data_IF_496274215495
#
_entry.id   IF_496274215495
#
_cell.length_a   1.000
_cell.length_b   1.000
_cell.length_c   1.000
_cell.angle_alpha   90.00
_cell.angle_beta   90.00
_cell.angle_gamma   90.00
#
_symmetry.space_group_name_H-M   'P 1'
#
loop_
_entity.id
_entity.type
_entity.pdbx_description
1 polymer ?
#
# COMPACT_ATOMS: atom_id res chain seq x y z
N UNK A 1 34.33 28.62 12.35
CA UNK A 1 33.40 29.56 11.38
C UNK A 1 32.21 28.19 10.73
N UNK A 2 31.62 27.97 11.01
CA UNK A 2 30.42 27.06 9.96
C UNK A 2 30.60 27.93 8.77
N UNK A 3 30.60 27.07 7.72
CA UNK A 3 30.08 27.52 6.56
C UNK A 3 28.84 27.99 6.26
N UNK A 4 28.50 28.81 5.47
CA UNK A 4 26.94 29.39 5.59
C UNK A 4 26.89 28.02 4.20
N UNK A 5 25.76 27.27 5.12
CA UNK A 5 24.97 26.63 4.39
C UNK A 5 24.41 27.17 3.44
N UNK A 6 24.61 27.14 1.90
CA UNK A 6 23.99 27.29 1.09
C UNK A 6 22.59 26.52 0.71
N UNK A 7 21.33 26.45 1.52
CA UNK A 7 20.38 26.04 0.72
C UNK A 7 19.59 26.10 -0.40
N UNK A 8 19.76 25.12 -1.36
CA UNK A 8 18.86 25.75 -2.56
C UNK A 8 17.55 25.21 -2.43
N UNK A 9 16.64 26.14 -2.55
CA UNK A 9 15.20 25.87 -2.32
C UNK A 9 14.86 24.60 -3.55
N UNK A 10 14.10 23.79 -3.05
CA UNK A 10 13.41 22.97 -4.15
C UNK A 10 12.56 23.26 -5.08
N UNK A 11 12.56 22.85 -6.89
CA UNK A 11 11.77 23.17 -7.55
C UNK A 11 10.18 22.88 -7.39
N UNK A 12 9.20 23.42 -7.91
CA UNK A 12 7.71 22.87 -8.58
C UNK A 12 7.24 23.16 -9.58
N UNK A 13 6.99 22.21 -10.50
CA UNK A 13 6.54 22.36 -11.47
C UNK A 13 5.36 22.72 -12.13
N UNK A 14 4.41 22.37 -10.85
CA UNK A 14 2.68 22.02 -10.73
C UNK A 14 2.37 20.39 -11.44
N UNK A 15 3.07 19.47 -10.94
CA UNK A 15 2.82 18.51 -11.58
C UNK A 15 1.21 17.70 -11.27
N UNK A 16 0.41 16.52 -11.56
CA UNK A 16 -0.99 16.15 -10.94
C UNK A 16 -0.85 15.31 -10.14
N UNK A 17 0.76 14.84 -9.83
CA UNK A 17 1.26 14.13 -8.63
C UNK A 17 1.05 14.87 -7.44
N UNK A 18 0.07 14.35 -6.16
CA UNK A 18 0.10 15.08 -5.11
C UNK A 18 1.39 14.74 -4.10
N UNK A 19 1.87 13.70 -3.93
CA UNK A 19 2.73 13.46 -3.55
C UNK A 19 4.03 14.07 -3.50
N UNK A 20 4.32 14.56 -5.44
CA UNK A 20 5.06 15.85 -5.51
C UNK A 20 4.89 17.12 -4.79
N UNK A 21 3.92 17.29 -5.14
CA UNK A 21 3.38 18.66 -3.88
C UNK A 21 4.06 18.86 -2.72
N UNK A 22 3.41 17.61 -1.73
CA UNK A 22 3.73 17.16 -0.32
C UNK A 22 4.97 17.21 -0.08
N UNK A 23 5.65 16.67 -1.23
CA UNK A 23 7.37 16.49 -0.77
C UNK A 23 7.85 17.77 -1.26
N UNK A 24 7.64 18.43 -2.06
CA UNK A 24 8.11 19.70 -1.94
C UNK A 24 7.45 20.99 -1.17
N UNK A 25 6.36 20.75 -0.59
CA UNK A 25 5.82 21.73 0.33
C UNK A 25 7.02 21.36 1.75
N UNK A 26 7.23 20.03 2.09
CA UNK A 26 7.90 19.37 3.28
C UNK A 26 9.20 20.09 3.18
N UNK A 27 10.23 19.78 1.62
CA UNK A 27 10.93 20.23 1.91
C UNK A 27 11.29 21.92 2.37
N UNK A 28 10.73 22.69 1.80
CA UNK A 28 10.00 24.12 1.72
C UNK A 28 10.21 24.60 3.08
N UNK A 29 9.30 23.68 4.00
CA UNK A 29 8.92 24.22 5.39
C UNK A 29 10.66 23.65 6.03
N UNK A 30 10.97 22.54 5.77
CA UNK A 30 12.51 22.54 6.32
C UNK A 30 13.37 23.20 6.49
N UNK A 31 13.58 24.18 5.05
CA UNK A 31 14.44 24.99 4.94
C UNK A 31 13.84 26.33 5.76
N UNK A 32 12.80 26.49 5.63
CA UNK A 32 12.03 28.13 6.31
C UNK A 32 12.35 27.59 7.82
N UNK A 33 12.57 26.75 8.61
CA UNK A 33 12.55 26.39 9.88
C UNK A 33 13.95 26.80 10.33
N UNK A 34 14.85 26.63 9.39
CA UNK A 34 16.28 27.07 9.71
C UNK A 34 16.58 28.60 9.49
N UNK A 35 15.50 29.09 9.11
CA UNK A 35 16.03 30.65 9.12
C UNK A 35 14.94 31.71 9.29
N UNK A 36 14.62 32.41 10.29
CA UNK A 36 14.10 33.49 10.59
C UNK A 36 13.92 34.45 9.47
N UNK A 37 13.36 34.23 8.25
CA UNK A 37 12.20 34.88 7.62
C UNK A 37 11.01 35.62 7.63
N UNK A 38 10.75 37.35 7.64
CA UNK A 38 9.68 37.02 7.11
C UNK A 38 8.67 35.91 6.16
N UNK A 39 7.05 36.23 6.77
CA UNK A 39 6.31 35.66 5.55
C UNK A 39 6.20 36.03 4.35
N UNK A 40 6.17 37.22 3.83
CA UNK A 40 6.52 37.66 2.41
C UNK A 40 7.50 37.17 1.45
N UNK A 41 8.71 37.16 2.61
CA UNK A 41 9.71 36.91 2.25
C UNK A 41 9.73 35.08 1.78
N UNK A 42 9.06 34.60 2.76
CA UNK A 42 9.07 32.87 2.52
C UNK A 42 8.10 32.65 1.18
N UNK A 43 6.74 33.31 1.23
CA UNK A 43 6.13 33.65 -0.09
C UNK A 43 7.13 34.34 -1.47
N UNK A 44 7.91 35.08 -1.58
CA UNK A 44 8.54 35.48 -2.91
C UNK A 44 9.81 34.35 -3.10
N UNK A 45 10.40 33.83 -1.97
CA UNK A 45 11.56 32.67 -2.35
C UNK A 45 11.28 31.47 -2.50
N UNK A 46 9.75 31.04 -2.57
CA UNK A 46 8.74 30.06 -2.93
C UNK A 46 8.53 30.07 -4.39
N UNK A 47 7.73 31.28 -4.53
CA UNK A 47 7.53 31.04 -5.71
C UNK A 47 8.34 31.75 -6.65
N UNK A 48 9.41 32.18 -6.58
CA UNK A 48 10.52 32.11 -7.48
C UNK A 48 11.33 30.78 -7.92
N UNK A 49 11.19 29.90 -6.79
CA UNK A 49 11.31 28.47 -7.22
C UNK A 49 10.03 27.68 -8.45
N UNK A 50 9.20 28.28 -9.11
CA UNK A 50 7.53 27.59 -9.72
C UNK A 50 8.51 27.51 -11.03
N UNK A 51 8.07 26.19 -11.73
CA UNK A 51 8.50 26.02 -13.05
C UNK A 51 7.32 25.65 -14.19
N UNK A 52 6.71 25.74 -15.08
CA UNK A 52 6.35 25.46 -16.33
C UNK A 52 4.96 26.11 -15.98
N UNK A 53 3.73 25.29 -14.99
CA UNK A 53 2.78 25.58 -15.01
C UNK A 53 2.42 25.94 -13.67
N UNK A 54 2.99 25.17 -12.72
CA UNK A 54 3.02 26.43 -10.92
C UNK A 54 3.05 27.58 -11.54
N UNK A 55 3.95 28.00 -12.27
CA UNK A 55 5.19 29.61 -12.32
C UNK A 55 3.80 30.65 -12.99
N UNK A 56 2.96 29.88 -13.99
CA UNK A 56 1.75 30.63 -14.54
C UNK A 56 0.48 30.61 -13.95
N UNK A 57 0.40 29.66 -13.32
CA UNK A 57 -0.70 29.70 -12.26
C UNK A 57 -0.87 30.64 -10.86
N UNK A 58 0.51 30.46 -10.38
CA UNK A 58 0.59 31.66 -9.39
C UNK A 58 0.37 33.03 -9.70
N UNK A 59 1.46 33.38 -10.92
CA UNK A 59 1.18 34.64 -11.13
C UNK A 59 -0.33 35.06 -11.69
N UNK A 60 -1.41 34.55 -12.31
CA UNK A 60 -2.73 34.10 -12.14
C UNK A 60 -3.62 34.49 -10.97
N UNK A 61 -3.23 33.58 -10.04
CA UNK A 61 -3.97 34.35 -8.68
C UNK A 61 -3.22 35.42 -7.93
N UNK A 62 -2.29 36.17 -8.00
CA UNK A 62 -1.59 36.81 -7.22
C UNK A 62 -2.28 38.14 -7.90
N UNK A 63 -2.37 38.07 -10.02
CA UNK A 63 -3.14 39.36 -10.40
C UNK A 63 -4.36 39.19 -9.97
N UNK A 64 -5.16 38.34 -10.39
CA UNK A 64 -6.67 37.88 -9.68
C UNK A 64 -7.08 38.37 -8.44
N UNK A 65 -5.99 38.20 -7.48
CA UNK A 65 -6.27 38.73 -6.09
C UNK A 65 -6.06 40.50 -5.91
N UNK A 66 -5.23 40.90 -6.80
CA UNK A 66 -5.23 42.44 -6.66
C UNK A 66 -5.82 42.95 -7.62
N UNK A 67 -7.05 42.41 -8.51
CA UNK A 67 -7.42 42.82 -9.09
C UNK A 67 -8.96 43.06 -8.22
N UNK A 68 -9.39 41.90 -7.74
CA UNK A 68 -10.40 42.45 -6.85
C UNK A 68 -9.95 43.05 -5.45
N UNK A 69 -9.07 43.58 -5.40
CA UNK A 69 -8.79 44.52 -3.95
C UNK A 69 -8.20 43.66 -2.89
N UNK A 70 -8.36 41.82 -2.93
CA UNK A 70 -8.23 41.15 -1.99
C UNK A 70 -6.29 41.22 -1.02
N UNK A 71 -6.48 41.08 -0.18
CA UNK A 71 -5.07 41.17 0.59
C UNK A 71 -4.16 40.32 0.27
N UNK A 72 -2.55 40.62 -0.32
CA UNK A 72 -1.74 39.56 -0.61
C UNK A 72 -1.51 38.97 -0.07
N UNK A 73 -1.36 37.56 -0.36
CA UNK A 73 -0.76 36.38 0.10
C UNK A 73 0.39 36.93 0.42
N UNK A 74 0.74 37.19 2.04
CA UNK A 74 2.36 37.52 2.27
C UNK A 74 2.47 36.99 3.88
N UNK A 75 1.61 35.33 3.90
CA UNK A 75 1.95 34.47 4.99
C UNK A 75 2.69 33.14 4.10
N UNK A 76 3.32 32.29 4.58
CA UNK A 76 3.22 30.96 4.35
C UNK A 76 2.61 29.93 4.05
N UNK A 77 1.57 29.96 5.40
CA UNK A 77 0.55 29.32 5.56
C UNK A 77 -0.51 29.51 4.75
N UNK A 78 -0.60 30.95 4.41
CA UNK A 78 -1.92 30.90 3.43
C UNK A 78 -1.55 30.67 1.73
N UNK A 79 -0.20 31.03 1.51
CA UNK A 79 0.62 30.33 0.38
C UNK A 79 0.12 28.50 0.23
N UNK A 80 0.12 28.22 1.41
CA UNK A 80 0.27 26.71 1.16
C UNK A 80 -1.46 26.26 1.32
N UNK A 81 -2.39 26.74 1.60
CA UNK A 81 -3.83 26.81 1.15
C UNK A 81 -3.72 27.24 0.20
N UNK A 82 -3.31 28.06 -0.50
CA UNK A 82 -3.65 28.01 -1.92
C UNK A 82 -3.35 27.03 -2.85
N UNK A 83 -1.63 26.40 -2.57
CA UNK A 83 -1.14 25.88 -2.76
C UNK A 83 -2.52 23.94 -2.59
N UNK A 84 -2.38 24.12 -1.58
CA UNK A 84 -3.32 22.49 -1.51
C UNK A 84 -4.58 22.35 -2.37
N UNK A 85 -5.22 23.39 -1.99
CA UNK A 85 -6.37 23.70 -3.09
C UNK A 85 -5.96 23.57 -4.11
N UNK A 86 -5.44 24.13 -4.90
CA UNK A 86 -5.05 23.75 -6.21
C UNK A 86 -4.62 21.97 -6.47
N UNK A 87 -3.44 21.61 -6.15
CA UNK A 87 -2.75 20.69 -6.04
C UNK A 87 -3.09 19.30 -5.27
N UNK A 88 -3.61 19.37 -3.93
CA UNK A 88 -4.38 17.98 -3.66
C UNK A 88 -5.69 18.02 -3.90
N UNK A 89 -5.91 17.00 -4.75
CA UNK A 89 -7.58 17.06 -4.92
C UNK A 89 -8.11 16.62 -3.63
N UNK A 90 -9.56 17.22 -3.33
CA UNK A 90 -10.24 17.15 -2.25
C UNK A 90 -11.13 15.91 -2.08
N UNK A 91 -10.62 14.52 -2.67
CA UNK A 91 -10.71 13.27 -2.10
C UNK A 91 -9.56 12.33 -2.30
N UNK A 92 -8.04 13.19 -1.97
CA UNK A 92 -6.88 12.03 -1.81
C UNK A 92 -6.47 11.89 -0.45
N UNK A 93 -7.36 12.21 0.58
CA UNK A 93 -7.78 11.67 2.09
C UNK A 93 -8.54 10.44 2.01
N UNK A 94 -9.46 10.92 1.48
CA UNK A 94 -10.47 9.44 1.39
C UNK A 94 -9.57 8.25 0.07
N UNK A 95 -9.05 8.43 -0.92
CA UNK A 95 -7.92 7.43 -1.43
C UNK A 95 -7.02 7.01 -0.50
N UNK A 96 -6.62 7.80 0.29
CA UNK A 96 -5.26 7.22 1.17
C UNK A 96 -6.22 6.79 2.02
N UNK A 97 -7.05 7.10 2.59
CA UNK A 97 -7.60 6.26 3.72
C UNK A 97 -8.26 4.45 3.30
N UNK A 98 -8.86 4.93 1.89
CA UNK A 98 -9.37 3.41 1.05
C UNK A 98 -8.03 2.64 0.89
N UNK A 99 -7.08 2.95 0.21
CA UNK A 99 -5.66 2.54 0.43
C UNK A 99 -5.03 1.87 1.28
N UNK A 100 -5.28 2.25 2.74
CA UNK A 100 -4.44 2.11 3.80
C UNK A 100 -5.44 0.65 4.61
N UNK A 101 -6.91 0.96 4.30
CA UNK A 101 -7.84 -0.25 4.59
C UNK A 101 -7.56 -1.81 3.16
N UNK A 102 -7.12 -1.20 2.41
CA UNK A 102 -7.06 -2.84 1.51
C UNK A 102 -5.81 -2.75 1.55
N UNK A 103 -4.60 -2.30 2.47
CA UNK A 103 -3.40 -2.42 2.55
C UNK A 103 -2.60 -3.95 2.37
N UNK A 104 -2.33 -4.35 1.30
CA UNK A 104 -1.73 -5.74 1.11
C UNK A 104 -0.22 -5.67 0.70
N UNK A 105 0.41 -6.42 0.94
CA UNK A 105 2.03 -6.47 0.41
C UNK A 105 2.19 -7.32 -0.88
N UNK A 106 1.65 -7.98 -1.30
CA UNK A 106 1.64 -8.33 -2.60
C UNK A 106 2.88 -8.36 -3.24
N UNK A 107 3.98 -8.41 -3.99
CA UNK A 107 5.60 -8.82 -4.32
C UNK A 107 6.28 -7.83 -3.25
N UNK A 108 5.61 -7.12 -2.80
CA UNK A 108 7.03 -5.84 -1.94
C UNK A 108 7.35 -6.87 -1.19
N UNK A 109 8.87 -6.43 -1.36
CA UNK A 109 9.80 -6.92 0.09
C UNK A 109 8.24 -6.08 1.38
N UNK A 110 8.93 -6.49 2.42
CA UNK A 110 8.94 -6.66 3.89
C UNK A 110 9.37 -4.94 4.04
N UNK A 111 10.35 -4.67 3.72
CA UNK A 111 10.81 -3.08 3.69
C UNK A 111 9.91 -2.00 2.91
N UNK A 112 9.87 -2.49 1.27
CA UNK A 112 8.86 -1.36 0.62
C UNK A 112 7.78 -1.96 1.12
N UNK A 113 7.19 -2.76 1.56
CA UNK A 113 5.50 -2.81 2.11
C UNK A 113 5.70 -1.97 3.43
N UNK A 114 6.22 -1.89 4.31
CA UNK A 114 6.62 -0.93 5.25
C UNK A 114 7.08 0.92 5.11
N UNK A 115 7.58 1.12 4.35
CA UNK A 115 7.53 2.71 3.59
C UNK A 115 6.45 3.11 3.05
N UNK A 116 5.72 1.70 2.08
CA UNK A 116 4.45 2.32 1.39
C UNK A 116 3.17 2.49 2.25
N UNK A 117 3.30 1.80 3.69
CA UNK A 117 2.14 2.24 5.02
C UNK A 117 2.60 3.62 5.09
N UNK A 118 3.93 3.86 6.28
CA UNK A 118 4.18 4.78 6.93
C UNK A 118 4.41 6.25 5.85
N UNK A 119 5.13 6.33 4.81
CA UNK A 119 5.46 7.70 4.49
C UNK A 119 4.25 8.27 4.02
N UNK A 120 3.00 7.63 3.46
CA UNK A 120 1.54 8.41 3.14
C UNK A 120 1.01 8.98 4.26
N UNK A 121 1.11 7.94 5.49
CA UNK A 121 0.55 8.61 6.79
C UNK A 121 1.02 9.28 7.41
N UNK A 122 2.24 9.74 7.73
CA UNK A 122 3.24 10.55 8.06
C UNK A 122 3.23 11.72 7.02
N UNK A 123 3.35 11.70 5.76
CA UNK A 123 2.95 13.09 5.23
C UNK A 123 1.70 14.00 5.15
N UNK A 124 0.12 12.52 5.18
CA UNK A 124 -0.97 13.19 5.23
C UNK A 124 -0.68 13.69 6.89
N UNK A 125 -0.23 13.30 7.49
CA UNK A 125 -0.17 13.48 9.45
C UNK A 125 -1.22 12.70 9.63
N UNK A 126 -1.54 11.34 9.48
CA UNK A 126 -2.31 10.24 9.66
C UNK A 126 -1.95 10.00 11.19
N UNK A 127 -2.95 9.97 12.21
CA UNK A 127 -2.08 10.02 13.74
C UNK A 127 -3.18 8.17 13.88
N UNK A 128 -2.77 7.37 14.01
CA UNK A 128 -2.80 5.86 14.28
C UNK A 128 -2.38 5.13 15.89
N UNK A 129 -3.24 4.63 16.14
CA UNK A 129 -2.38 3.95 17.34
C UNK A 129 -1.63 2.78 17.46
N UNK A 130 -0.56 2.94 17.61
CA UNK A 130 0.50 1.61 17.84
C UNK A 130 0.01 0.51 17.24
N UNK A 131 -1.20 -0.34 18.20
CA UNK A 131 -1.75 -1.43 18.22
C UNK A 131 -2.68 -0.85 16.47
N UNK A 132 -3.07 -0.20 16.49
CA UNK A 132 -4.24 -0.03 14.79
C UNK A 132 -2.90 -0.12 13.73
N UNK A 133 -1.81 0.24 13.95
CA UNK A 133 -1.03 0.29 12.85
C UNK A 133 -0.23 -0.79 12.73
N UNK A 134 -0.01 -1.92 13.91
CA UNK A 134 0.51 -3.15 14.22
C UNK A 134 -0.71 -4.06 13.61
N UNK A 135 -2.01 -4.20 14.00
CA UNK A 135 -3.11 -4.81 13.04
C UNK A 135 -2.80 -4.72 11.73
N UNK A 136 -2.60 -3.47 11.02
CA UNK A 136 -3.24 -3.39 9.75
C UNK A 136 -2.00 -3.72 8.72
N UNK A 137 -0.40 -3.49 9.33
CA UNK A 137 0.50 -4.49 8.76
C UNK A 137 0.66 -5.76 9.03
N UNK A 138 0.15 -6.15 9.98
CA UNK A 138 0.45 -7.99 10.21
C UNK A 138 -1.35 -8.61 9.25
N UNK A 139 -2.11 -8.05 8.90
CA UNK A 139 -3.20 -8.25 8.22
C UNK A 139 -3.09 -7.92 7.00
N UNK A 140 -1.87 -6.93 6.65
CA UNK A 140 -1.50 -6.54 5.28
C UNK A 140 0.05 -7.61 4.91
N UNK A 141 -0.03 -8.63 5.50
CA UNK A 141 1.41 -9.58 5.31
C UNK A 141 0.78 -10.35 4.63
N UNK A 142 1.75 -11.17 3.51
CA UNK A 142 0.98 -12.53 2.66
C UNK A 142 1.56 -13.54 3.85
N UNK A 143 0.38 -14.31 3.31
CA UNK A 143 -0.16 -15.54 4.10
C UNK A 143 1.43 -16.42 4.45
N UNK A 144 1.75 -17.12 4.25
CA UNK A 144 3.43 -17.54 4.34
C UNK A 144 4.30 -16.76 5.18
N UNK A 145 4.52 -15.54 5.19
CA UNK A 145 5.03 -14.64 5.98
C UNK A 145 4.48 -14.45 7.46
N UNK A 146 3.13 -14.46 7.76
CA UNK A 146 2.43 -13.99 8.40
C UNK A 146 1.88 -15.28 9.36
N UNK A 147 1.73 -16.38 8.95
CA UNK A 147 1.93 -17.48 10.05
C UNK A 147 3.46 -17.91 10.92
N UNK A 148 4.14 -17.43 10.16
CA UNK A 148 5.55 -17.50 10.75
C UNK A 148 5.66 -16.59 11.56
N UNK A 149 5.42 -15.03 11.67
CA UNK A 149 5.09 -13.96 12.72
C UNK A 149 3.87 -14.33 13.62
N UNK A 150 3.01 -14.81 13.16
CA UNK A 150 2.23 -15.29 14.38
C UNK A 150 2.42 -15.94 15.64
N UNK A 151 3.43 -16.26 15.37
CA UNK A 151 3.89 -16.81 16.91
C UNK A 151 5.14 -16.61 17.75
N UNK A 152 5.93 -15.52 16.93
CA UNK A 152 6.82 -14.41 17.26
C UNK A 152 6.47 -13.28 18.48
N UNK A 153 7.43 -13.23 19.34
CA UNK A 153 7.04 -11.73 20.49
C UNK A 153 7.42 -10.74 19.66
N UNK A 154 6.49 -9.77 19.55
CA UNK A 154 6.78 -8.46 19.27
C UNK A 154 5.66 -6.99 20.36
N UNK A 155 6.10 -6.47 20.31
CA UNK A 155 5.71 -5.16 21.30
C UNK A 155 5.55 -3.69 20.77
N UNK A 156 6.21 -3.53 19.73
CA UNK A 156 5.94 -2.38 18.64
C UNK A 156 6.13 -2.82 17.51
N UNK A 157 5.79 -1.78 16.46
CA UNK A 157 5.94 -1.56 14.87
C UNK A 157 7.62 -2.54 14.36
N UNK A 158 8.72 -1.91 15.05
CA UNK A 158 10.12 -1.86 14.65
C UNK A 158 9.95 -3.25 14.84
N UNK A 159 9.83 -4.22 15.97
CA UNK A 159 10.35 -5.22 16.32
C UNK A 159 8.85 -6.35 15.29
N UNK A 160 8.19 -5.55 15.06
CA UNK A 160 7.17 -6.61 13.85
C UNK A 160 7.74 -6.57 12.69
N UNK A 161 8.38 -5.56 11.90
CA UNK A 161 9.06 -5.21 10.46
C UNK A 161 10.02 -6.37 10.83
N UNK A 162 10.63 -6.31 11.65
CA UNK A 162 12.05 -7.19 12.03
C UNK A 162 12.15 -8.56 12.12
N UNK A 163 10.79 -9.19 12.59
CA UNK A 163 10.52 -10.32 12.39
C UNK A 163 9.67 -10.73 11.38
N UNK A 164 9.25 -10.23 10.27
CA UNK A 164 8.59 -10.65 9.17
C UNK A 164 9.51 -10.06 8.04
N UNK A 165 10.78 -9.47 8.25
CA UNK A 165 11.71 -9.53 7.54
C UNK A 165 12.46 -10.72 7.66
N UNK A 166 12.67 -11.20 8.86
CA UNK A 166 13.45 -12.70 9.11
C UNK A 166 12.16 -13.97 8.80
N UNK A 167 11.35 -13.62 8.51
CA UNK A 167 10.31 -14.82 7.75
C UNK A 167 10.18 -14.38 6.47
N UNK A 168 10.26 -13.79 6.14
CA UNK A 168 10.70 -13.31 4.28
C UNK A 168 11.93 -14.30 3.96
N UNK A 169 12.76 -14.04 4.84
CA UNK A 169 14.07 -14.62 4.21
C UNK A 169 13.74 -16.19 4.44
N UNK A 170 13.35 -16.55 5.42
CA UNK A 170 13.24 -17.97 5.73
C UNK A 170 11.83 -18.73 4.40
N UNK A 171 10.95 -17.89 3.70
CA UNK A 171 10.18 -18.11 2.87
C UNK A 171 10.59 -18.30 1.72
N UNK A 172 11.48 -17.15 1.68
CA UNK A 172 12.35 -17.70 0.37
C UNK A 172 13.28 -18.30 0.22
N UNK A 173 14.01 -18.81 1.09
CA UNK A 173 14.92 -20.05 1.33
C UNK A 173 14.08 -21.50 1.08
N UNK A 174 13.22 -21.45 1.49
CA UNK A 174 11.78 -22.72 1.48
C UNK A 174 11.81 -23.02 -0.24
N UNK A 175 11.35 -21.44 -0.85
CA UNK A 175 11.01 -21.75 -1.88
C UNK A 175 12.38 -22.37 -2.98
N UNK A 176 13.38 -21.96 -2.48
CA UNK A 176 14.36 -21.90 -3.90
C UNK A 176 14.72 -23.28 -3.32
N UNK A 177 14.74 -24.11 -2.06
CA UNK A 177 15.06 -25.01 -2.03
C UNK A 177 13.68 -26.57 -2.51
N UNK A 178 12.81 -25.80 -2.15
CA UNK A 178 11.68 -26.96 -2.88
C UNK A 178 11.84 -26.52 -4.57
N UNK A 179 12.19 -25.70 -4.99
CA UNK A 179 12.20 -25.50 -6.78
C UNK A 179 13.50 -26.17 -7.15
N UNK A 180 14.51 -26.07 -6.48
CA UNK A 180 15.95 -27.16 -6.63
C UNK A 180 15.54 -28.49 -6.55
N UNK A 181 14.66 -29.04 -5.56
CA UNK A 181 13.95 -29.87 -5.34
C UNK A 181 13.25 -31.16 -6.55
N UNK A 182 12.28 -29.93 -7.28
CA UNK A 182 11.66 -29.88 -8.16
C UNK A 182 12.10 -29.91 -9.63
N UNK A 183 13.02 -29.38 -9.64
CA UNK A 183 14.15 -29.73 -10.60
C UNK A 183 15.27 -31.04 -10.95
N UNK A 184 15.22 -31.64 -9.59
CA UNK A 184 15.67 -32.39 -9.96
C UNK A 184 15.24 -33.98 -9.54
N UNK A 185 13.96 -33.69 -9.48
CA UNK A 185 13.00 -35.08 -9.31
C UNK A 185 12.45 -34.83 -10.94
N UNK A 186 12.01 -34.16 -11.88
CA UNK A 186 12.07 -33.70 -13.16
C UNK A 186 12.93 -34.43 -13.89
N UNK A 187 14.50 -34.12 -14.01
CA UNK A 187 15.45 -34.64 -14.76
C UNK A 187 16.06 -36.03 -13.93
N UNK A 188 15.33 -36.65 -13.32
CA UNK A 188 15.19 -38.19 -12.70
C UNK A 188 14.10 -38.98 -13.42
N UNK A 189 12.95 -37.88 -13.72
CA UNK A 189 11.61 -38.59 -14.30
C UNK A 189 11.77 -38.83 -15.70
N UNK A 190 12.82 -37.98 -16.37
CA UNK A 190 13.01 -37.86 -17.92
C UNK A 190 14.19 -39.04 -18.13
N UNK A 191 14.83 -39.83 -17.21
CA UNK A 191 15.99 -40.72 -17.23
C UNK A 191 15.90 -42.10 -17.13
N UNK A 192 14.12 -42.67 -17.22
CA UNK A 192 13.10 -43.66 -17.10
C UNK A 192 13.46 -43.87 -18.79
N UNK A 193 13.86 -45.47 -19.38
CA UNK A 193 13.37 -46.21 -20.79
C UNK A 193 12.08 -46.44 -20.12
N UNK A 194 11.25 -46.11 -21.19
CA UNK A 194 10.07 -46.62 -21.08
C UNK A 194 9.83 -48.04 -22.21
N UNK A 195 10.40 -49.19 -21.41
CA UNK A 195 9.90 -50.63 -22.21
C UNK A 195 9.07 -51.05 -22.41
N UNK A 196 8.67 -50.78 -23.31
CA UNK A 196 6.94 -50.73 -24.16
C UNK A 196 6.68 -52.42 -24.07
N UNK A 197 5.46 -52.36 -22.81
CA UNK A 197 4.76 -53.49 -23.07
C UNK A 197 3.43 -52.94 -22.64
N UNK A 198 3.01 -53.65 -24.34
CA UNK A 198 1.40 -53.32 -24.51
C UNK A 198 0.65 -53.82 -23.80
N UNK A 199 -0.71 -53.40 -23.22
CA UNK A 199 -1.68 -54.62 -22.87
C UNK A 199 -3.08 -55.43 -23.39
N UNK A 200 -2.48 -56.40 -23.32
CA UNK A 200 -3.67 -57.77 -24.16
C UNK A 200 -5.12 -57.23 -23.50
N UNK A 201 -5.59 -57.04 -23.71
CA UNK A 201 -7.38 -57.52 -23.27
C UNK A 201 -7.86 -58.58 -24.03
N UNK A 202 -8.00 -59.36 -23.09
CA UNK A 202 -8.99 -60.90 -23.12
C UNK A 202 -10.67 -60.82 -21.80
N UNK A 203 -11.36 -61.12 -22.47
CA UNK A 203 -13.06 -60.94 -22.07
C UNK A 203 -13.18 -62.36 -21.61
N UNK A 204 -14.00 -62.40 -19.94
CA UNK A 204 -15.32 -62.38 -19.65
C UNK A 204 -15.15 -64.41 -19.09
N UNK A 205 -16.34 -64.66 -18.04
CA UNK A 205 -17.42 -63.91 -17.82
C UNK A 205 -17.76 -64.48 -16.29
N UNK A 206 -18.72 -63.25 -15.63
CA UNK A 206 -20.40 -63.41 -14.95
C UNK A 206 -20.01 -64.68 -13.54
N UNK A 207 -20.34 -63.82 -12.77
CA UNK A 207 -21.54 -64.11 -11.34
C UNK A 207 -22.01 -62.78 -10.66
N UNK A 208 -22.99 -62.37 -10.53
CA UNK A 208 -23.58 -61.88 -9.37
C UNK A 208 -24.35 -62.86 -8.57
N UNK A 209 -25.06 -62.91 -7.59
CA UNK A 209 -26.28 -62.03 -7.13
C UNK A 209 -26.85 -60.79 -5.93
N UNK A 210 -27.82 -60.78 -6.16
CA UNK A 210 -28.12 -58.96 -5.25
C UNK A 210 -28.78 -59.56 -4.14
N UNK A 211 -29.12 -58.52 -2.93
CA UNK A 211 -30.03 -59.17 -2.30
C UNK A 211 -30.36 -57.51 -2.01
N UNK A 212 -31.83 -57.13 -2.35
CA UNK A 212 -32.93 -55.87 -1.25
C UNK A 212 -32.92 -55.90 -0.07
N UNK A 213 -33.04 -54.45 0.28
CA UNK A 213 -34.57 -53.46 0.95
C UNK A 213 -34.17 -52.75 1.79
N UNK A 214 -34.80 -51.91 1.76
CA UNK A 214 -36.37 -50.94 1.77
C UNK A 214 -36.69 -49.96 2.87
N UNK A 215 -37.55 -49.52 2.21
CA UNK A 215 -37.62 -47.94 1.65
C UNK A 215 -38.13 -47.51 3.43
N UNK A 216 -37.98 -46.01 4.00
CA UNK A 216 -38.86 -44.82 4.03
C UNK A 216 -38.25 -44.17 4.60
N UNK A 217 -38.96 -42.46 3.93
CA UNK A 217 -38.94 -41.53 4.66
C UNK A 217 -39.85 -41.16 5.93
N UNK A 218 -39.87 -40.46 6.72
CA UNK A 218 -41.15 -39.25 6.34
C UNK A 218 -41.14 -38.11 6.41
N UNK A 219 -42.19 -37.56 5.75
CA UNK A 219 -42.42 -36.45 4.99
C UNK A 219 -43.71 -35.67 6.13
N UNK A 220 -43.92 -34.30 5.94
CA UNK A 220 -44.60 -33.30 6.34
C UNK A 220 -45.13 -33.19 7.74
N UNK A 221 -45.27 -31.33 7.73
CA UNK A 221 -46.59 -30.90 7.64
C UNK A 221 -46.36 -29.01 8.19
N UNK A 222 -45.84 -28.17 7.82
CA UNK A 222 -46.86 -27.01 6.95
C UNK A 222 -47.75 -26.48 8.24
N UNK A 223 -47.47 -25.18 7.89
CA UNK A 223 -48.72 -23.95 8.20
C UNK A 223 -47.92 -22.61 9.16
N UNK A 224 -47.75 -21.62 8.41
CA UNK A 224 -48.48 -20.81 7.45
C UNK A 224 -49.42 -19.63 8.42
N UNK A 225 -49.45 -18.03 8.14
CA UNK A 225 -50.50 -17.24 8.20
C UNK A 225 -50.00 -16.60 9.45
N UNK A 226 -50.19 -15.38 9.05
CA UNK A 226 -50.42 -14.03 8.63
C UNK A 226 -50.96 -12.99 9.14
N UNK A 227 -50.21 -11.79 8.64
CA UNK A 227 -50.12 -10.25 8.67
C UNK A 227 -51.04 -9.32 9.73
N UNK A 228 -50.88 -8.18 9.75
CA UNK A 228 -51.49 -7.14 10.26
C UNK A 228 -51.16 -6.82 12.11
N UNK A 229 -50.58 -5.47 12.28
CA UNK A 229 -50.80 -4.49 11.87
C UNK A 229 -49.93 -2.85 11.44
#
# INVERSE_FOLDING_TARGET
MYGKLKFNMPKFKGEDDVEAYLSWALKVDKIFRIHNYSGAKKVAMASLEFEDYASTWWEQVVTLRGEKGEAPIDTWEEMKEEMQARFVPAHYMTDLFNKLQKFKQGTKTIEEFYKEMKLPMMRANIQESENQTIARFFNGLNYPIKRIVEFQQYSNMVELVHQASKAELQVNEDIKYSKSKSYFASKLATTVPTTSDKPYISSTPSKQPTIQSRMKQPVTSTASSKAST
#
